data_IF_730078654761
#
_entry.id   IF_730078654761
#
_cell.length_a   1.000
_cell.length_b   1.000
_cell.length_c   1.000
_cell.angle_alpha   90.00
_cell.angle_beta   90.00
_cell.angle_gamma   90.00
#
_symmetry.space_group_name_H-M   'P 1'
#
loop_
_entity.id
_entity.type
_entity.pdbx_description
1 polymer ?
#
# COMPACT_ATOMS: atom_id res chain seq x y z
N UNK A 1 26.78 20.50 10.50
CA UNK A 1 26.50 19.10 10.06
C UNK A 1 26.59 17.68 10.80
N UNK A 2 27.63 17.72 12.01
CA UNK A 2 28.24 17.11 12.80
C UNK A 2 27.42 16.64 13.72
N UNK A 3 26.74 17.32 14.04
CA UNK A 3 25.60 17.74 15.52
C UNK A 3 24.84 16.58 14.87
N UNK A 4 23.78 16.72 14.06
CA UNK A 4 22.77 15.88 13.21
C UNK A 4 23.36 15.07 13.02
N UNK A 5 24.13 14.62 12.19
CA UNK A 5 24.93 12.92 11.73
C UNK A 5 24.80 12.37 13.05
N UNK A 6 25.41 13.09 13.91
CA UNK A 6 25.95 12.12 15.78
C UNK A 6 24.66 11.93 16.04
N UNK A 7 23.61 12.44 16.33
CA UNK A 7 22.23 12.00 16.46
C UNK A 7 21.23 11.08 15.87
N UNK A 8 21.37 11.33 14.41
CA UNK A 8 20.73 9.91 13.56
C UNK A 8 21.29 9.10 13.65
N UNK A 9 23.42 8.55 14.03
CA UNK A 9 23.85 7.88 14.62
C UNK A 9 23.75 7.35 15.40
N UNK A 10 23.11 8.19 16.34
CA UNK A 10 23.29 7.47 17.56
C UNK A 10 21.52 7.04 18.09
N UNK A 11 20.61 7.63 16.82
CA UNK A 11 19.13 6.93 17.08
C UNK A 11 18.96 5.63 16.04
N UNK A 12 19.97 5.45 14.82
CA UNK A 12 20.28 4.41 13.88
C UNK A 12 20.17 3.10 14.81
N UNK A 13 18.73 2.03 14.68
CA UNK A 13 19.15 0.41 15.74
C UNK A 13 20.59 -0.16 15.24
N UNK A 14 21.20 -0.81 15.65
CA UNK A 14 22.00 -1.89 15.57
C UNK A 14 21.71 -3.07 14.84
N UNK A 15 21.98 -3.91 14.16
CA UNK A 15 21.22 -4.60 13.23
C UNK A 15 20.86 -5.85 13.76
N UNK A 16 21.56 -6.02 15.26
CA UNK A 16 21.00 -6.85 16.17
C UNK A 16 20.03 -6.87 16.83
N UNK A 17 19.23 -5.28 16.64
CA UNK A 17 17.58 -4.96 16.97
C UNK A 17 16.77 -5.38 15.85
N UNK A 18 17.02 -5.48 14.79
CA UNK A 18 16.43 -5.69 13.54
C UNK A 18 15.79 -7.32 13.43
N UNK A 19 16.39 -8.52 14.21
CA UNK A 19 15.90 -9.39 14.12
C UNK A 19 16.21 -10.96 15.22
N UNK A 20 15.14 -10.61 15.98
CA UNK A 20 13.49 -10.06 15.90
C UNK A 20 13.59 -8.68 16.14
N UNK A 21 13.03 -7.85 15.71
CA UNK A 21 12.91 -6.45 15.62
C UNK A 21 12.66 -6.05 17.29
N UNK A 22 13.59 -5.17 18.05
CA UNK A 22 13.40 -4.64 19.26
C UNK A 22 11.95 -3.34 19.44
N UNK A 23 12.05 -3.03 20.95
CA UNK A 23 10.72 -2.25 21.04
C UNK A 23 11.19 -0.62 20.29
N UNK A 24 13.10 -0.53 20.82
CA UNK A 24 13.43 0.56 19.86
C UNK A 24 13.68 0.67 18.50
N UNK A 25 14.14 -0.31 17.64
CA UNK A 25 14.35 -0.46 16.56
C UNK A 25 13.04 -0.52 15.87
N UNK A 26 12.10 -0.94 16.35
CA UNK A 26 10.82 -0.90 16.32
C UNK A 26 9.97 0.36 16.04
N UNK A 27 10.15 1.47 17.34
CA UNK A 27 10.27 3.10 17.02
C UNK A 27 10.43 3.29 16.09
N UNK A 28 11.79 3.58 15.85
CA UNK A 28 12.56 4.43 14.83
C UNK A 28 12.28 3.90 12.97
N UNK A 29 12.08 2.51 13.11
CA UNK A 29 11.45 2.54 11.43
C UNK A 29 10.17 2.92 11.70
N UNK A 30 9.44 3.17 12.48
CA UNK A 30 7.99 3.78 12.37
C UNK A 30 7.93 5.59 12.12
N UNK A 31 8.96 5.87 13.51
CA UNK A 31 9.56 7.68 13.41
C UNK A 31 9.66 7.51 11.51
N UNK A 32 10.86 6.76 10.64
CA UNK A 32 11.10 7.18 9.61
C UNK A 32 9.62 7.31 8.96
N UNK A 33 8.95 5.58 8.74
CA UNK A 33 7.99 5.40 7.81
C UNK A 33 7.26 6.22 8.06
N UNK A 34 6.56 7.03 8.89
CA UNK A 34 5.41 7.62 8.89
C UNK A 34 5.61 9.01 7.85
N UNK A 35 6.95 9.92 7.35
CA UNK A 35 7.04 10.75 6.77
C UNK A 35 7.21 10.18 5.22
N UNK A 36 6.98 9.09 4.97
CA UNK A 36 6.49 8.66 3.34
C UNK A 36 6.33 9.44 2.40
N UNK A 37 5.56 9.91 2.73
CA UNK A 37 4.42 11.21 2.23
C UNK A 37 4.99 12.24 1.87
N UNK A 38 6.12 12.72 1.73
CA UNK A 38 6.94 13.58 1.87
C UNK A 38 7.77 13.19 0.48
N UNK A 39 8.01 11.53 0.67
CA UNK A 39 8.84 11.43 -1.11
C UNK A 39 7.52 11.64 -2.05
N UNK A 40 6.61 10.85 -1.86
CA UNK A 40 5.36 11.42 -2.95
C UNK A 40 4.97 12.55 -3.21
N UNK A 41 4.81 13.75 -2.67
CA UNK A 41 5.22 15.17 -2.90
C UNK A 41 6.63 15.37 -4.06
N UNK A 42 7.85 14.42 -4.23
CA UNK A 42 8.39 14.58 -5.37
C UNK A 42 8.14 13.87 -6.28
N UNK A 43 7.33 12.92 -6.01
CA UNK A 43 6.70 11.98 -7.31
C UNK A 43 5.63 12.75 -7.92
N UNK A 44 4.76 13.62 -7.19
CA UNK A 44 3.62 14.51 -8.19
C UNK A 44 4.28 15.51 -9.01
N UNK A 45 5.70 15.87 -8.85
CA UNK A 45 6.76 16.87 -9.70
C UNK A 45 7.44 16.31 -10.51
N UNK A 46 7.51 15.27 -10.56
CA UNK A 46 8.64 13.83 -11.16
C UNK A 46 7.94 13.22 -12.21
N UNK A 47 7.58 12.93 -13.35
CA UNK A 47 7.40 11.94 -14.23
C UNK A 47 8.16 10.70 -13.94
N UNK A 48 9.57 10.92 -13.63
CA UNK A 48 9.88 10.08 -14.22
C UNK A 48 10.03 8.63 -12.82
N UNK A 49 9.59 7.68 -13.34
CA UNK A 49 9.35 6.61 -12.87
C UNK A 49 10.06 5.03 -13.58
N UNK A 50 10.99 5.13 -14.22
CA UNK A 50 11.73 4.24 -14.90
C UNK A 50 11.31 2.57 -15.12
N UNK A 51 9.60 2.14 -14.73
CA UNK A 51 9.47 0.80 -14.83
C UNK A 51 7.95 1.07 -15.69
N UNK A 52 7.28 -0.22 -15.87
CA UNK A 52 5.67 -0.28 -16.52
C UNK A 52 6.20 0.89 -18.11
N UNK A 53 5.31 1.40 -18.55
CA UNK A 53 5.09 2.66 -18.98
C UNK A 53 6.31 3.26 -19.68
N UNK A 54 7.31 3.77 -18.61
CA UNK A 54 8.11 4.52 -18.76
C UNK A 54 9.22 3.72 -18.24
N UNK A 55 9.16 2.64 -18.47
CA UNK A 55 10.79 1.84 -18.39
C UNK A 55 11.82 2.55 -19.30
N UNK A 56 12.66 2.55 -19.26
CA UNK A 56 13.88 2.98 -19.69
C UNK A 56 14.71 1.10 -20.77
N UNK A 57 15.13 1.57 -21.91
CA UNK A 57 15.46 0.63 -23.37
C UNK A 57 16.39 -0.24 -22.87
N UNK A 58 17.61 0.84 -22.59
CA UNK A 58 19.02 0.64 -22.71
C UNK A 58 19.91 0.74 -21.45
N UNK A 59 19.31 0.62 -20.25
CA UNK A 59 19.84 0.95 -18.94
C UNK A 59 20.64 -0.33 -18.96
N UNK A 60 22.00 -0.59 -18.30
CA UNK A 60 22.45 -1.44 -17.88
C UNK A 60 21.78 -1.67 -16.58
N UNK A 61 21.34 -0.67 -15.61
CA UNK A 61 20.79 -1.31 -14.04
C UNK A 61 19.49 -1.75 -14.54
N UNK A 62 19.30 -2.16 -15.17
CA UNK A 62 17.78 -2.87 -15.44
C UNK A 62 18.08 -4.29 -15.62
N UNK A 63 16.74 -4.42 -14.36
CA UNK A 63 16.68 -6.11 -13.99
C UNK A 63 15.42 -6.47 -15.16
N UNK A 64 14.91 -7.94 -15.34
CA UNK A 64 14.08 -8.95 -15.93
C UNK A 64 12.93 -8.38 -15.43
N UNK A 65 11.10 -7.63 -15.78
CA UNK A 65 10.53 -7.07 -14.87
C UNK A 65 9.96 -7.89 -14.09
N UNK A 66 9.76 -9.44 -14.49
CA UNK A 66 9.06 -10.18 -13.57
C UNK A 66 10.21 -10.68 -12.49
N UNK A 67 11.21 -10.94 -12.39
CA UNK A 67 12.32 -10.90 -11.51
C UNK A 67 11.99 -9.51 -10.60
N UNK A 68 12.46 -8.34 -11.44
CA UNK A 68 12.12 -7.13 -10.35
C UNK A 68 11.00 -6.98 -9.55
N UNK A 69 10.01 -7.44 -9.96
CA UNK A 69 8.44 -7.28 -9.63
C UNK A 69 8.61 -8.59 -8.01
N UNK A 70 9.11 -9.82 -8.65
CA UNK A 70 9.16 -10.55 -7.90
C UNK A 70 10.25 -10.01 -6.86
N UNK A 71 11.14 -9.83 -7.01
CA UNK A 71 11.98 -9.28 -5.72
C UNK A 71 11.54 -8.21 -4.83
N UNK A 72 11.37 -7.04 -5.47
CA UNK A 72 10.49 -5.93 -4.81
C UNK A 72 9.31 -6.03 -3.62
N UNK A 73 8.31 -7.17 -4.12
CA UNK A 73 7.21 -7.30 -3.45
C UNK A 73 7.07 -8.25 -2.20
N UNK A 74 8.72 -9.47 -3.00
CA UNK A 74 8.80 -10.32 -1.74
C UNK A 74 9.41 -10.24 -1.00
N UNK A 75 9.88 -9.45 -0.98
CA UNK A 75 10.81 -8.85 1.01
C UNK A 75 9.75 -8.55 1.88
N UNK A 76 8.58 -7.85 1.62
CA UNK A 76 7.85 -7.50 2.94
C UNK A 76 7.26 -8.70 3.91
N UNK A 77 6.67 -9.62 3.01
CA UNK A 77 6.57 -10.97 3.83
C UNK A 77 7.55 -12.01 4.03
N UNK A 78 8.57 -12.27 3.48
CA UNK A 78 9.45 -12.36 3.80
C UNK A 78 10.31 -11.92 5.49
N UNK A 79 10.68 -10.76 5.15
CA UNK A 79 10.66 -10.27 6.47
C UNK A 79 9.87 -10.38 8.15
N UNK A 80 8.29 -10.10 7.42
CA UNK A 80 7.21 -10.56 8.02
C UNK A 80 7.48 -11.72 9.16
N UNK A 81 7.41 -13.04 8.03
CA UNK A 81 7.58 -14.05 8.31
C UNK A 81 8.69 -14.69 9.07
N UNK A 82 10.00 -13.96 8.70
CA UNK A 82 11.08 -14.39 9.40
C UNK A 82 11.00 -13.61 10.41
N UNK A 83 11.12 -12.70 10.79
CA UNK A 83 10.72 -12.22 11.87
C UNK A 83 9.79 -12.81 13.29
N UNK A 84 8.67 -13.12 12.66
CA UNK A 84 7.89 -14.00 13.64
C UNK A 84 7.89 -15.07 13.74
N UNK A 85 9.13 -15.75 13.30
CA UNK A 85 9.23 -16.95 13.49
C UNK A 85 10.40 -17.34 14.46
N UNK A 86 11.07 -16.02 14.59
CA UNK A 86 12.46 -16.05 15.34
C UNK A 86 12.38 -15.31 16.73
N UNK A 87 10.65 -14.81 16.67
CA UNK A 87 10.69 -14.05 18.15
C UNK A 87 9.64 -14.59 19.23
N UNK A 88 9.95 -14.36 20.16
CA UNK A 88 9.27 -14.82 21.50
C UNK A 88 8.16 -13.90 22.46
N UNK A 89 6.84 -14.14 22.19
CA UNK A 89 6.24 -15.70 22.03
C UNK A 89 6.11 -16.26 20.29
N UNK A 90 5.89 -17.05 20.23
CA UNK A 90 5.98 -17.43 18.64
C UNK A 90 4.75 -17.72 18.40
N UNK A 91 4.63 -17.28 17.42
CA UNK A 91 3.74 -16.52 16.00
C UNK A 91 2.11 -17.88 16.67
N UNK A 92 2.82 -18.77 16.94
CA UNK A 92 1.14 -19.86 17.13
C UNK A 92 0.53 -19.14 18.73
N UNK A 93 1.39 -18.65 18.94
CA UNK A 93 1.03 -18.09 20.80
C UNK A 93 0.49 -17.20 20.61
N UNK A 94 0.51 -15.81 19.43
CA UNK A 94 -0.33 -14.66 19.66
C UNK A 94 -1.94 -14.94 19.42
N UNK A 95 -2.52 -13.68 19.61
CA UNK A 95 -4.29 -13.99 19.61
C UNK A 95 -4.62 -14.49 18.30
N UNK A 96 -5.12 -14.75 17.89
CA UNK A 96 -5.78 -15.13 16.42
C UNK A 96 -5.90 -14.05 15.83
N UNK A 97 -6.39 -12.79 15.95
CA UNK A 97 -6.40 -11.75 15.13
C UNK A 97 -4.94 -10.90 15.02
N UNK A 98 -3.99 -11.20 15.74
CA UNK A 98 -3.04 -11.34 15.24
C UNK A 98 -2.25 -11.82 14.30
N UNK A 99 -2.78 -13.19 13.89
CA UNK A 99 -2.38 -14.11 13.22
C UNK A 99 -3.06 -13.82 11.96
N UNK A 100 -4.54 -13.34 12.36
CA UNK A 100 -5.50 -12.99 11.14
C UNK A 100 -4.76 -11.79 10.29
N UNK A 101 -4.40 -10.95 10.65
CA UNK A 101 -3.22 -9.56 9.73
C UNK A 101 -2.46 -10.21 9.48
N UNK A 102 -1.37 -10.92 10.07
CA UNK A 102 -0.22 -11.31 9.70
C UNK A 102 -0.31 -12.60 8.15
N UNK A 103 -1.47 -13.30 8.37
CA UNK A 103 -2.44 -14.11 7.36
C UNK A 103 -2.56 -13.61 6.25
N UNK A 104 -3.79 -12.20 6.47
CA UNK A 104 -3.95 -11.38 5.39
C UNK A 104 -2.95 -10.70 4.20
N UNK A 105 -1.82 -10.16 5.44
CA UNK A 105 -1.13 -9.58 4.42
C UNK A 105 -0.11 -10.58 3.81
N UNK A 106 -0.12 -11.80 4.16
CA UNK A 106 0.89 -12.93 3.81
C UNK A 106 -0.13 -13.68 1.77
N UNK A 107 -1.10 -13.58 2.41
CA UNK A 107 -2.11 -13.77 1.14
C UNK A 107 -2.18 -12.55 0.19
N UNK A 108 -2.30 -11.38 0.31
CA UNK A 108 -2.42 -10.07 -0.29
C UNK A 108 -1.13 -10.27 -0.94
N UNK A 109 0.61 -10.75 -0.40
CA UNK A 109 1.97 -10.83 -1.16
C UNK A 109 1.63 -12.01 -1.93
N UNK A 110 1.17 -13.07 -1.46
CA UNK A 110 1.35 -14.50 -2.57
C UNK A 110 0.98 -13.70 -3.55
N UNK A 111 -0.11 -13.62 -3.94
CA UNK A 111 -1.09 -12.85 -4.87
C UNK A 111 0.01 -11.77 -5.87
N UNK A 112 1.04 -11.11 -5.09
CA UNK A 112 1.35 -9.97 -5.67
C UNK A 112 2.66 -10.02 -6.00
N UNK A 113 3.66 -10.99 -5.23
CA UNK A 113 4.59 -11.58 -5.30
C UNK A 113 5.09 -12.56 -6.37
N UNK A 114 4.09 -13.35 -6.10
CA UNK A 114 4.51 -15.01 -7.09
C UNK A 114 3.57 -15.19 -8.25
N UNK A 115 2.25 -14.71 -7.78
CA UNK A 115 0.84 -15.03 -8.80
C UNK A 115 0.93 -14.59 -10.11
N UNK A 116 0.71 -12.94 -9.45
CA UNK A 116 0.63 -12.06 -10.72
C UNK A 116 1.97 -11.76 -11.78
N UNK A 117 3.03 -11.81 -10.98
CA UNK A 117 4.13 -11.66 -11.95
C UNK A 117 4.89 -12.92 -13.03
N UNK A 118 4.65 -14.25 -12.02
CA UNK A 118 5.02 -15.64 -12.90
C UNK A 118 4.09 -15.96 -13.47
N UNK A 119 2.96 -15.90 -13.25
CA UNK A 119 1.41 -16.88 -13.76
C UNK A 119 0.12 -16.27 -14.76
N UNK A 120 0.42 -14.69 -14.10
CA UNK A 120 -0.97 -13.84 -14.69
C UNK A 120 -0.79 -12.93 -15.70
N UNK A 121 0.55 -12.25 -15.81
CA UNK A 121 0.78 -11.02 -16.02
C UNK A 121 1.79 -12.16 -17.65
N UNK A 122 1.06 -11.14 -18.91
CA UNK A 122 1.68 -11.97 -20.53
C UNK A 122 2.91 -11.39 -20.45
N UNK A 123 3.19 -9.93 -19.78
CA UNK A 123 4.74 -8.96 -20.12
C UNK A 123 5.02 -8.29 -18.83
N UNK A 124 6.28 -8.23 -18.48
CA UNK A 124 6.48 -7.33 -17.94
C UNK A 124 8.07 -6.46 -18.43
N UNK A 125 7.53 -5.06 -18.46
CA UNK A 125 9.04 -4.37 -19.45
C UNK A 125 10.19 -4.64 -18.11
N UNK A 126 10.97 -3.89 -18.95
CA UNK A 126 12.31 -4.29 -17.49
C UNK A 126 12.49 -3.20 -16.52
N UNK A 127 13.00 -3.37 -15.42
CA UNK A 127 12.87 -2.26 -14.19
C UNK A 127 13.77 -1.67 -14.02
N UNK A 128 14.11 -0.73 -13.64
CA UNK A 128 15.32 -0.03 -13.40
C UNK A 128 16.05 -0.32 -11.73
N UNK A 129 17.34 -1.02 -11.52
CA UNK A 129 17.40 -1.22 -10.24
C UNK A 129 16.96 0.10 -9.33
N UNK A 130 16.90 0.94 -9.50
CA UNK A 130 16.40 2.10 -8.40
C UNK A 130 15.60 1.93 -8.01
N UNK A 131 14.35 1.58 -8.61
CA UNK A 131 12.83 1.32 -8.55
C UNK A 131 12.66 0.50 -7.68
N UNK A 132 13.43 -1.17 -7.62
CA UNK A 132 13.30 -2.15 -7.33
C UNK A 132 14.09 -1.59 -6.17
N UNK A 133 14.88 -1.07 -5.48
CA UNK A 133 15.46 -1.06 -4.43
C UNK A 133 14.77 -0.28 -3.52
N UNK A 134 14.30 1.10 -4.12
CA UNK A 134 13.40 2.00 -3.20
C UNK A 134 12.22 0.72 -3.14
N UNK A 135 11.42 0.30 -3.42
CA UNK A 135 10.20 -0.83 -3.37
C UNK A 135 10.72 -1.84 -2.38
N UNK A 136 11.85 -2.06 -2.31
CA UNK A 136 12.34 -3.34 -1.70
C UNK A 136 12.36 -2.66 -0.23
N UNK A 137 12.95 -1.66 -0.02
CA UNK A 137 13.07 -0.69 1.07
C UNK A 137 11.78 -0.59 1.87
N UNK A 138 10.74 0.59 1.05
CA UNK A 138 9.18 0.31 1.19
C UNK A 138 9.31 -0.55 1.85
N UNK A 139 8.68 -1.82 1.38
CA UNK A 139 8.05 -2.95 1.81
C UNK A 139 8.85 -3.77 3.01
N UNK A 140 10.14 -3.68 3.43
CA UNK A 140 10.82 -3.64 4.23
C UNK A 140 10.32 -2.88 5.69
N UNK A 141 10.23 -1.38 5.19
CA UNK A 141 9.76 -0.73 6.20
C UNK A 141 8.63 -1.00 6.77
N UNK A 142 7.85 -1.32 5.81
CA UNK A 142 6.09 -1.79 6.27
C UNK A 142 6.41 -2.60 7.08
N UNK A 143 6.46 -3.82 6.58
CA UNK A 143 6.87 -5.47 7.52
C UNK A 143 7.53 -5.20 8.31
N UNK A 144 8.33 -4.34 8.77
CA UNK A 144 8.88 -3.85 10.31
C UNK A 144 8.06 -3.49 11.04
N UNK A 145 6.84 -1.90 10.61
CA UNK A 145 6.30 -1.89 11.32
C UNK A 145 5.18 -2.59 11.30
N UNK A 146 4.58 -3.72 10.81
CA UNK A 146 3.49 -4.62 10.98
C UNK A 146 4.38 -5.66 12.35
N UNK A 147 5.30 -5.94 12.33
CA UNK A 147 5.85 -6.76 13.38
C UNK A 147 5.85 -6.25 14.36
N UNK A 148 6.32 -5.38 14.62
CA UNK A 148 6.54 -4.57 15.97
C UNK A 148 4.93 -4.71 16.64
N UNK A 149 3.80 -4.20 15.56
CA UNK A 149 2.64 -4.14 16.28
C UNK A 149 1.91 -5.33 16.04
N UNK A 150 1.99 -6.48 15.24
CA UNK A 150 1.67 -7.71 15.32
C UNK A 150 1.91 -8.42 17.17
N UNK A 151 3.12 -8.01 17.43
CA UNK A 151 4.05 -8.60 18.26
C UNK A 151 3.30 -8.06 19.75
N UNK A 152 2.47 -6.61 20.07
CA UNK A 152 1.69 -6.15 20.73
C UNK A 152 2.94 -5.14 21.35
N UNK A 153 3.47 -4.60 20.48
CA UNK A 153 4.47 -3.42 20.90
C UNK A 153 4.20 -2.22 20.96
N UNK A 154 3.55 -1.56 21.83
CA UNK A 154 2.84 -0.54 22.22
C UNK A 154 3.60 0.94 22.31
N UNK A 155 3.28 1.96 21.40
CA UNK A 155 4.09 3.05 20.80
C UNK A 155 2.76 4.48 21.41
N UNK A 156 2.96 5.12 22.85
CA UNK A 156 2.19 6.11 22.90
C UNK A 156 2.65 7.49 21.95
N UNK A 157 0.87 8.16 22.18
CA UNK A 157 1.01 8.96 21.33
C UNK A 157 1.03 10.23 22.26
N UNK A 158 1.30 11.25 22.62
CA UNK A 158 1.77 12.30 23.57
C UNK A 158 0.13 12.86 23.25
N UNK A 159 -0.58 12.83 24.31
CA UNK A 159 -2.08 13.43 24.52
C UNK A 159 -3.37 12.94 23.39
N UNK A 160 -2.94 11.36 23.39
CA UNK A 160 -4.38 10.60 23.05
C UNK A 160 -4.15 9.66 23.42
N UNK A 161 -5.23 8.60 24.18
CA UNK A 161 -5.63 7.80 24.45
C UNK A 161 -5.83 6.79 23.62
N UNK A 162 -4.84 5.69 22.68
CA UNK A 162 -4.67 5.06 21.54
C UNK A 162 -4.02 3.58 21.78
N UNK A 163 -4.11 3.34 23.02
CA UNK A 163 -3.77 1.91 23.60
C UNK A 163 -5.02 0.82 23.01
N UNK A 164 -6.54 1.62 22.76
CA UNK A 164 -7.70 0.65 22.91
C UNK A 164 -7.78 0.22 24.37
N UNK A 165 -7.39 0.52 25.66
CA UNK A 165 -7.53 0.11 26.87
C UNK A 165 -9.47 0.00 27.59
N UNK A 166 -10.05 0.98 26.90
CA UNK A 166 -11.51 1.22 26.96
C UNK A 166 -12.34 0.13 25.84
N UNK A 167 -11.70 0.06 25.07
CA UNK A 167 -12.56 -0.52 23.93
C UNK A 167 -12.49 -1.95 24.61
N UNK A 168 -11.54 -2.67 25.55
CA UNK A 168 -11.31 -3.92 26.07
C UNK A 168 -12.87 -3.75 27.13
N UNK A 169 -13.13 -2.69 27.98
CA UNK A 169 -13.94 -3.13 28.97
C UNK A 169 -15.41 -2.28 28.25
N UNK A 170 -14.82 -2.18 27.01
CA UNK A 170 -17.18 -1.94 26.31
C UNK A 170 -17.40 -2.70 25.25
N UNK A 171 -18.46 -3.10 26.28
CA UNK A 171 -19.22 -4.71 25.50
C UNK A 171 -20.13 -3.85 23.86
N UNK A 172 -19.49 -3.12 23.64
CA UNK A 172 -20.29 -2.36 22.43
C UNK A 172 -20.19 -3.74 20.95
N UNK A 173 -21.26 -3.63 20.55
CA UNK A 173 -21.93 -4.89 19.93
C UNK A 173 -20.85 -4.36 18.56
N UNK A 174 -21.06 -2.69 18.34
CA UNK A 174 -20.89 -2.27 16.98
C UNK A 174 -19.46 -2.39 16.69
N UNK A 175 -18.54 -2.33 17.98
CA UNK A 175 -16.80 -2.09 17.97
C UNK A 175 -16.45 -3.29 17.68
N UNK A 176 -17.24 -4.81 18.35
CA UNK A 176 -16.76 -5.57 18.18
C UNK A 176 -16.89 -6.33 16.15
N UNK A 177 -18.10 -6.03 16.01
CA UNK A 177 -18.13 -5.69 14.68
C UNK A 177 -17.10 -5.01 13.39
N UNK A 178 -16.50 -4.56 14.09
CA UNK A 178 -15.43 -3.28 13.01
C UNK A 178 -14.54 -4.77 12.67
N UNK A 179 -13.79 -5.52 13.20
CA UNK A 179 -12.58 -6.32 12.78
C UNK A 179 -13.00 -6.81 11.82
N UNK A 180 -14.68 -7.90 12.32
CA UNK A 180 -15.17 -8.71 11.06
C UNK A 180 -15.36 -7.88 9.73
N UNK A 181 -16.29 -6.68 10.03
CA UNK A 181 -16.16 -5.47 8.93
C UNK A 181 -15.16 -5.47 7.84
N UNK A 182 -13.85 -4.75 8.50
CA UNK A 182 -12.91 -4.62 8.23
C UNK A 182 -11.77 -5.95 6.99
N UNK A 183 -12.21 -7.02 7.52
CA UNK A 183 -11.58 -8.27 7.07
C UNK A 183 -12.78 -8.81 5.67
N UNK A 184 -13.74 -8.12 5.76
CA UNK A 184 -15.06 -8.56 4.55
C UNK A 184 -14.40 -7.42 3.17
N UNK A 185 -14.05 -5.95 3.81
CA UNK A 185 -13.66 -5.17 3.13
C UNK A 185 -12.58 -5.38 2.39
N UNK A 186 -11.21 -6.17 3.34
CA UNK A 186 -10.05 -6.52 3.14
C UNK A 186 -10.48 -7.77 1.60
N UNK A 187 -11.19 -8.46 1.92
CA UNK A 187 -11.33 -9.66 1.06
C UNK A 187 -12.59 -9.33 -0.64
N UNK A 188 -13.28 -7.74 -0.11
CA UNK A 188 -13.99 -7.26 -1.34
C UNK A 188 -12.59 -6.48 -2.11
N UNK A 189 -11.83 -5.99 -1.54
CA UNK A 189 -10.91 -5.26 -2.26
C UNK A 189 -9.80 -5.74 -2.77
N UNK A 190 -9.09 -7.16 -2.05
CA UNK A 190 -8.32 -7.80 -3.02
C UNK A 190 -9.18 -8.35 -4.20
N UNK A 191 -10.45 -8.98 -3.85
CA UNK A 191 -10.81 -9.38 -5.13
C UNK A 191 -11.08 -8.33 -6.41
N UNK A 192 -11.58 -7.35 -6.29
CA UNK A 192 -11.31 -6.11 -7.15
C UNK A 192 -10.05 -6.02 -7.56
N UNK A 193 -9.21 -5.66 -7.22
CA UNK A 193 -7.77 -5.85 -7.07
C UNK A 193 -7.89 -6.48 -8.27
N UNK A 194 -7.56 -7.90 -8.09
CA UNK A 194 -7.32 -9.44 -9.01
C UNK A 194 -7.90 -9.22 -9.82
N UNK A 195 -9.43 -9.02 -9.81
CA UNK A 195 -10.80 -8.77 -10.71
C UNK A 195 -9.72 -8.05 -12.04
N UNK A 196 -9.52 -6.65 -11.48
CA UNK A 196 -9.27 -5.38 -12.27
C UNK A 196 -7.88 -5.83 -12.90
N UNK A 197 -6.90 -6.51 -12.20
CA UNK A 197 -5.58 -6.54 -13.25
C UNK A 197 -5.99 -8.18 -13.81
N UNK A 198 -6.66 -9.01 -13.25
CA UNK A 198 -6.11 -9.74 -14.94
C UNK A 198 -7.22 -9.65 -15.69
N UNK A 199 -7.84 -8.67 -15.47
CA UNK A 199 -8.71 -7.93 -17.08
C UNK A 199 -7.45 -7.21 -17.80
N UNK A 200 -7.10 -6.56 -17.10
CA UNK A 200 -6.05 -6.10 -18.24
C UNK A 200 -5.43 -6.63 -18.91
N UNK A 201 -4.34 -7.75 -18.21
CA UNK A 201 -3.43 -9.05 -18.76
C UNK A 201 -4.29 -9.60 -19.92
N UNK A 202 -5.52 -9.74 -19.82
CA UNK A 202 -6.30 -10.74 -20.82
C UNK A 202 -6.80 -9.70 -21.66
N UNK A 203 -6.75 -8.59 -21.77
CA UNK A 203 -6.80 -7.32 -23.01
C UNK A 203 -6.07 -7.01 -23.46
N UNK A 204 -4.72 -7.39 -22.99
CA UNK A 204 -2.82 -7.18 -22.97
C UNK A 204 -3.17 -8.56 -24.18
N UNK A 205 -3.13 -9.81 -23.63
CA UNK A 205 -3.04 -11.15 -24.43
C UNK A 205 -3.86 -11.16 -25.61
N UNK A 206 -5.11 -10.63 -25.93
CA UNK A 206 -6.26 -10.53 -26.57
C UNK A 206 -5.54 -9.74 -28.23
N UNK A 207 -5.24 -8.89 -27.10
CA UNK A 207 -4.58 -7.36 -28.45
C UNK A 207 -3.07 -8.04 -28.98
N UNK A 208 -2.63 -8.71 -28.42
CA UNK A 208 -1.43 -9.03 -28.61
C UNK A 208 -1.60 -10.66 -29.89
N UNK A 209 -2.40 -11.35 -29.38
CA UNK A 209 -3.02 -12.80 -30.83
C UNK A 209 -3.42 -11.93 -32.01
N UNK A 210 -4.50 -10.76 -32.04
CA UNK A 210 -5.08 -10.32 -33.27
C UNK A 210 -3.89 -9.17 -33.87
N UNK A 211 -3.00 -8.77 -32.71
CA UNK A 211 -1.76 -8.11 -34.19
C UNK A 211 -1.24 -9.21 -34.59
N UNK A 212 -0.65 -11.05 -33.78
CA UNK A 212 0.10 -11.55 -34.84
C UNK A 212 -0.67 -12.28 -35.90
N UNK A 213 -2.06 -12.65 -35.67
CA UNK A 213 -2.71 -12.98 -36.69
C UNK A 213 -2.72 -12.45 -37.93
N UNK A 214 -2.80 -10.94 -37.95
CA UNK A 214 -2.75 -9.97 -38.57
C UNK A 214 -1.54 -9.63 -39.64
N UNK A 215 -0.81 -10.00 -38.93
CA UNK A 215 0.86 -10.43 -39.26
C UNK A 215 1.26 -11.49 -40.19
N UNK A 216 0.57 -12.74 -40.05
CA UNK A 216 0.74 -13.90 -40.58
C UNK A 216 0.04 -13.74 -41.73
N UNK A 217 -1.43 -13.12 -41.89
CA UNK A 217 -2.27 -12.88 -43.07
C UNK A 217 -1.29 -12.00 -44.00
N UNK A 218 -0.35 -10.84 -43.71
CA UNK A 218 -0.52 -10.02 -44.34
C UNK A 218 1.43 -10.11 -44.71
N UNK A 219 1.98 -11.36 -44.51
CA UNK A 219 4.00 -11.41 -44.71
C UNK A 219 3.85 -13.39 -45.42
N UNK A 220 4.18 -13.12 -46.76
CA UNK A 220 4.33 -13.98 -47.63
C UNK A 220 6.18 -13.80 -47.35
N UNK A 221 6.79 -13.19 -46.21
CA UNK A 221 8.49 -13.63 -45.81
C UNK A 221 8.66 -13.45 -44.65
N UNK A 222 9.52 -14.53 -44.03
CA UNK A 222 10.83 -15.03 -43.49
C UNK A 222 10.91 -14.45 -42.52
N UNK A 223 10.45 -12.91 -41.67
CA UNK A 223 11.30 -12.45 -40.57
C UNK A 223 10.79 -12.75 -39.37
N UNK A 224 11.53 -14.43 -39.15
CA UNK A 224 10.99 -14.34 -37.63
C UNK A 224 11.39 -13.61 -36.86
N UNK A 225 11.18 -12.55 -36.05
CA UNK A 225 11.27 -11.49 -34.77
C UNK A 225 11.29 -12.56 -34.25
N UNK A 226 12.36 -12.69 -33.12
CA UNK A 226 12.38 -13.07 -31.78
C UNK A 226 11.86 -12.83 -30.79
N UNK A 227 11.52 -11.62 -30.70
CA UNK A 227 10.70 -10.73 -29.58
C UNK A 227 9.50 -10.85 -28.96
N UNK A 228 9.32 -11.41 -27.72
CA UNK A 228 8.22 -11.99 -27.10
C UNK A 228 7.19 -11.06 -27.69
N UNK A 229 5.97 -11.97 -28.23
CA UNK A 229 4.40 -11.19 -28.93
C UNK A 229 3.75 -10.19 -27.89
N UNK A 230 4.09 -10.28 -26.47
CA UNK A 230 3.12 -9.55 -25.59
C UNK A 230 4.14 -8.26 -25.39
N UNK A 231 5.26 -8.23 -25.84
CA UNK A 231 6.11 -7.00 -25.70
C UNK A 231 5.55 -5.20 -25.74
N UNK A 232 5.02 -4.55 -25.07
CA UNK A 232 5.06 -3.29 -25.20
C UNK A 232 3.13 -2.79 -25.84
N UNK A 233 2.58 -4.15 -25.64
CA UNK A 233 1.14 -4.06 -26.13
C UNK A 233 0.31 -3.44 -24.96
N UNK A 234 -0.27 -2.51 -25.23
CA UNK A 234 -1.17 -1.46 -24.47
C UNK A 234 -2.22 -1.43 -25.40
N UNK A 235 -3.36 -1.60 -24.30
CA UNK A 235 -4.79 -1.16 -24.94
C UNK A 235 -5.88 -0.28 -23.88
N UNK A 236 -6.22 0.24 -24.37
CA UNK A 236 -7.48 1.55 -23.35
C UNK A 236 -8.41 0.32 -23.10
N UNK A 237 -8.76 0.30 -21.54
CA UNK A 237 -9.88 -0.68 -21.09
C UNK A 237 -10.69 -0.05 -21.80
N UNK A 238 -12.28 -0.81 -22.16
CA UNK A 238 -13.15 -0.55 -22.39
C UNK A 238 -14.37 0.05 -21.49
N UNK A 239 -14.68 1.00 -21.24
CA UNK A 239 -16.11 1.71 -20.44
C UNK A 239 -17.21 1.02 -19.64
N UNK A 240 -16.40 -0.22 -19.15
CA UNK A 240 -17.35 -0.90 -18.34
C UNK A 240 -17.07 -1.43 -17.39
N UNK A 241 -17.82 -1.73 -16.41
CA UNK A 241 -17.90 -2.17 -15.65
C UNK A 241 -16.85 -1.50 -14.08
N UNK A 242 -15.99 -1.77 -13.69
CA UNK A 242 -14.75 -1.10 -13.06
C UNK A 242 -13.84 0.04 -13.40
N UNK A 243 -14.12 -0.26 -14.95
CA UNK A 243 -13.03 0.32 -15.53
C UNK A 243 -14.40 1.62 -16.46
N UNK A 244 -15.55 1.73 -15.80
CA UNK A 244 -16.08 2.94 -16.25
C UNK A 244 -15.73 4.36 -16.03
N UNK A 245 -15.22 4.54 -15.25
CA UNK A 245 -15.07 5.91 -14.57
C UNK A 245 -13.57 5.98 -14.09
N UNK A 246 -13.01 5.35 -14.50
CA UNK A 246 -11.26 5.21 -13.74
C UNK A 246 -10.65 4.26 -14.91
N UNK A 247 -9.29 4.62 -14.65
CA UNK A 247 -8.67 3.71 -15.99
C UNK A 247 -7.81 2.57 -14.77
N UNK A 248 -7.50 3.24 -13.77
CA UNK A 248 -6.80 2.14 -12.76
C UNK A 248 -8.04 1.38 -11.27
N UNK A 249 -8.44 0.89 -11.53
CA UNK A 249 -9.80 0.46 -10.75
C UNK A 249 -8.78 -0.12 -9.50
N UNK A 250 -7.82 -1.55 -10.11
CA UNK A 250 -6.92 -1.54 -9.31
C UNK A 250 -6.36 -1.23 -7.72
N UNK A 251 -5.89 -0.16 -8.66
CA UNK A 251 -5.01 0.91 -7.29
C UNK A 251 -6.60 1.06 -6.28
N UNK A 252 -7.62 1.86 -6.61
CA UNK A 252 -8.65 1.73 -5.82
C UNK A 252 -9.06 0.52 -5.09
N UNK A 253 -9.24 -0.36 -5.21
CA UNK A 253 -9.54 -1.83 -4.90
C UNK A 253 -8.74 -2.33 -3.97
N UNK A 254 -7.21 -2.05 -4.41
CA UNK A 254 -6.32 -1.83 -3.06
C UNK A 254 -6.07 -1.14 -2.02
N UNK A 255 -6.53 0.04 -2.36
CA UNK A 255 -7.02 1.22 -1.25
C UNK A 255 -7.73 0.51 -0.13
N UNK A 256 -9.11 0.10 -1.27
CA UNK A 256 -10.52 -0.42 -0.09
C UNK A 256 -9.68 -1.39 0.72
N UNK A 257 -8.98 -2.13 -0.21
CA UNK A 257 -8.10 -3.41 0.79
C UNK A 257 -7.66 -3.16 1.96
N UNK A 258 -6.49 -2.50 2.09
CA UNK A 258 -5.47 -1.93 3.10
C UNK A 258 -6.64 -1.36 4.19
N UNK A 259 -7.72 -0.15 3.92
CA UNK A 259 -8.51 0.09 4.64
C UNK A 259 -9.30 -0.55 5.43
N UNK A 260 -9.85 -1.99 4.85
CA UNK A 260 -10.27 -3.01 5.38
C UNK A 260 -9.10 -3.64 6.71
N UNK A 261 -7.77 -3.73 5.63
CA UNK A 261 -6.73 -3.95 6.43
C UNK A 261 -6.56 -3.32 8.04
N UNK A 262 -6.65 -2.45 7.99
CA UNK A 262 -6.50 -1.10 9.16
C UNK A 262 -7.77 -1.54 9.75
N UNK A 263 -8.74 -1.20 9.77
CA UNK A 263 -10.17 -1.63 10.37
C UNK A 263 -10.36 -2.95 11.22
N UNK A 264 -9.65 -4.27 10.39
CA UNK A 264 -9.63 -5.25 10.87
C UNK A 264 -7.95 -5.29 12.20
N UNK A 265 -7.51 -4.56 12.15
CA UNK A 265 -6.18 -4.50 13.08
C UNK A 265 -6.83 -3.62 14.15
N UNK A 266 -8.21 -3.29 14.25
CA UNK A 266 -8.22 -2.91 15.31
C UNK A 266 -8.54 -3.67 16.38
N UNK A 267 -8.38 -5.25 15.90
CA UNK A 267 -8.78 -5.95 17.15
C UNK A 267 -7.00 -6.45 17.14
N UNK A 268 -6.26 -5.50 17.16
CA UNK A 268 -4.70 -6.14 17.42
C UNK A 268 -4.34 -5.08 18.52
N UNK A 269 -3.99 -5.68 20.14
CA UNK A 269 -3.80 -5.02 20.78
C UNK A 269 -2.50 -5.00 21.16
N UNK A 270 -2.16 -3.51 21.45
CA UNK A 270 -0.80 -3.42 21.88
C UNK A 270 -0.46 -4.47 23.69
N UNK A 271 -1.45 -5.22 23.59
CA UNK A 271 -1.08 -6.20 24.73
C UNK A 271 -1.05 -7.40 24.58
N UNK A 272 0.27 -8.17 24.40
CA UNK A 272 0.70 -9.51 24.56
C UNK A 272 0.05 -10.24 25.60
N UNK A 273 -1.15 -10.82 25.46
CA UNK A 273 -1.60 -11.64 26.51
C UNK A 273 -1.13 -12.84 26.10
N UNK A 274 -0.05 -13.36 27.14
CA UNK A 274 0.42 -14.63 27.26
C UNK A 274 -0.66 -15.63 27.42
N UNK A 275 -1.42 -16.39 26.42
CA UNK A 275 -2.42 -17.59 27.10
C UNK A 275 -1.98 -18.63 27.76
N UNK A 276 -0.30 -18.75 28.15
CA UNK A 276 0.29 -19.97 29.30
C UNK A 276 0.44 -19.13 30.44
N UNK A 277 0.59 -18.07 30.60
CA UNK A 277 0.82 -16.97 31.72
C UNK A 277 0.18 -16.01 31.73
N UNK A 278 -0.83 -15.39 32.47
CA UNK A 278 -1.74 -14.60 33.10
C UNK A 278 -0.81 -13.44 33.42
N UNK A 279 0.22 -13.37 32.86
CA UNK A 279 0.86 -12.35 32.91
C UNK A 279 0.95 -11.32 31.70
N UNK A 280 0.16 -10.30 31.90
CA UNK A 280 0.23 -8.83 30.43
C UNK A 280 1.98 -8.00 31.10
N UNK A 281 2.44 -8.43 29.99
CA UNK A 281 4.05 -7.70 29.81
C UNK A 281 3.50 -7.03 28.56
N UNK A 282 3.73 -5.50 28.94
CA UNK A 282 3.13 -4.24 28.14
C UNK A 282 4.84 -4.12 27.47
N UNK A 283 5.45 -3.99 26.67
CA UNK A 283 6.21 -3.14 26.12
C UNK A 283 6.19 -1.91 25.17
N UNK A 284 6.44 -1.08 25.98
CA UNK A 284 6.08 0.23 26.29
C UNK A 284 7.40 0.81 25.37
N UNK A 285 6.90 1.55 24.30
CA UNK A 285 8.30 2.28 23.98
C UNK A 285 8.34 3.73 24.22
N UNK A 286 9.11 4.66 24.43
CA UNK A 286 9.14 6.23 24.27
C UNK A 286 8.17 6.41 23.42
N UNK A 287 7.19 7.99 24.04
CA UNK A 287 6.27 8.28 23.14
C UNK A 287 7.06 8.72 21.48
N UNK A 288 5.71 8.50 20.48
CA UNK A 288 6.05 8.88 19.22
C UNK A 288 5.59 10.14 18.80
N UNK A 289 6.43 10.67 18.49
CA UNK A 289 6.31 12.17 17.81
C UNK A 289 5.33 12.23 16.41
N UNK A 290 4.42 12.01 16.88
CA UNK A 290 3.19 11.60 15.82
C UNK A 290 3.24 12.66 14.29
N UNK A 291 3.52 12.59 13.59
CA UNK A 291 3.59 13.29 12.29
C UNK A 291 1.55 14.24 11.95
N UNK A 292 1.98 15.47 11.65
CA UNK A 292 0.78 16.50 11.70
C UNK A 292 -0.45 15.81 10.72
N UNK A 293 -0.33 15.24 9.86
CA UNK A 293 -1.23 13.93 9.26
C UNK A 293 -2.16 12.82 10.08
N UNK A 294 -1.23 12.42 11.26
CA UNK A 294 -1.61 11.40 11.75
C UNK A 294 -2.64 11.61 12.84
N UNK A 295 -2.75 13.25 13.16
CA UNK A 295 -2.95 13.66 14.90
C UNK A 295 -5.00 13.62 14.42
N UNK A 296 -5.03 13.96 12.95
CA UNK A 296 -6.89 13.34 13.22
C UNK A 296 -7.24 11.86 13.41
N UNK A 297 -6.35 10.98 12.76
CA UNK A 297 -6.46 9.57 12.95
C UNK A 297 -6.40 9.17 14.74
N UNK A 298 -5.59 9.60 15.42
CA UNK A 298 -5.42 9.76 16.81
C UNK A 298 -6.58 9.95 17.95
N UNK A 299 -6.98 11.64 17.19
CA UNK A 299 -7.72 11.92 17.75
C UNK A 299 -9.75 11.44 17.96
N UNK A 300 -9.54 10.89 16.27
CA UNK A 300 -10.55 9.58 16.00
C UNK A 300 -10.91 8.54 16.94
N UNK A 301 -9.23 8.11 17.28
CA UNK A 301 -9.11 6.99 17.64
C UNK A 301 -9.40 6.76 19.61
N UNK A 302 -9.01 7.87 19.87
CA UNK A 302 -9.54 9.08 21.30
C UNK A 302 -10.60 8.81 21.24
N UNK A 303 -11.47 9.65 20.63
CA UNK A 303 -12.78 10.13 21.15
C UNK A 303 -13.83 8.40 20.71
N UNK A 304 -13.63 7.62 20.06
CA UNK A 304 -14.08 6.53 19.88
C UNK A 304 -13.72 5.99 21.21
N UNK A 305 -12.86 5.98 21.79
CA UNK A 305 -12.27 4.62 22.62
C UNK A 305 -11.42 3.54 22.08
N UNK A 306 -10.96 4.03 20.58
CA UNK A 306 -10.55 2.90 19.94
C UNK A 306 -8.85 2.85 19.73
N UNK A 307 -8.61 1.43 19.20
CA UNK A 307 -6.94 1.18 19.80
C UNK A 307 -6.43 1.97 18.36
N UNK A 308 -5.44 2.60 18.32
CA UNK A 308 -4.77 3.43 16.46
C UNK A 308 -4.09 1.61 16.06
N UNK A 309 -4.50 1.42 14.97
CA UNK A 309 -3.87 0.53 13.97
C UNK A 309 -2.63 1.40 13.17
N UNK A 310 -2.09 1.76 14.15
CA UNK A 310 -0.63 2.76 13.62
C UNK A 310 0.10 1.94 12.57
N UNK A 311 0.85 1.17 12.35
CA UNK A 311 1.12 0.44 11.53
C UNK A 311 0.47 0.33 9.92
N UNK A 312 -0.78 0.05 10.18
CA UNK A 312 -1.76 -0.15 9.12
C UNK A 312 -2.12 0.99 8.50
N UNK A 313 -2.49 2.14 9.16
CA UNK A 313 -2.79 3.64 8.85
C UNK A 313 -1.70 4.01 8.39
N UNK A 314 -0.32 4.25 8.86
CA UNK A 314 0.87 4.53 7.85
C UNK A 314 0.77 3.93 6.56
N UNK A 315 0.52 2.78 6.79
CA UNK A 315 0.53 1.62 4.97
C UNK A 315 -0.66 2.38 4.49
N UNK A 316 -1.37 2.48 4.38
CA UNK A 316 -2.59 2.86 3.90
C UNK A 316 -2.25 4.52 3.28
N UNK A 317 -2.30 5.09 4.23
CA UNK A 317 -1.71 6.68 3.65
C UNK A 317 -0.81 6.56 2.73
N UNK A 318 1.02 5.76 3.21
CA UNK A 318 1.81 5.54 2.26
C UNK A 318 1.93 4.97 0.49
N UNK A 319 0.60 4.13 0.49
CA UNK A 319 0.31 3.09 -0.34
C UNK A 319 -0.65 4.43 -1.60
N UNK A 320 -1.73 5.01 -0.64
CA UNK A 320 -2.14 6.27 -1.57
C UNK A 320 -1.40 6.90 -2.42
N UNK A 321 -0.48 7.66 -1.21
CA UNK A 321 0.05 8.94 -1.26
C UNK A 321 1.41 8.20 -2.95
N UNK A 322 1.67 7.01 -2.37
CA UNK A 322 2.73 6.68 -3.88
C UNK A 322 1.74 6.36 -5.16
N UNK A 323 0.59 5.24 -5.24
CA UNK A 323 -0.24 5.55 -6.30
C UNK A 323 -0.83 6.62 -6.55
N UNK A 324 -1.51 7.39 -6.23
CA UNK A 324 -2.05 8.73 -6.63
C UNK A 324 -1.35 9.54 -8.26
N UNK A 325 -0.01 10.05 -7.42
CA UNK A 325 0.92 10.07 -8.20
C UNK A 325 1.10 9.72 -9.76
N UNK A 326 1.39 7.81 -9.64
CA UNK A 326 1.25 7.12 -10.98
C UNK A 326 0.09 6.98 -11.42
N UNK A 327 -0.89 6.94 -11.11
CA UNK A 327 -2.73 7.46 -11.67
C UNK A 327 -2.45 8.26 -12.27
N UNK A 328 -1.98 9.39 -11.73
CA UNK A 328 -2.23 10.97 -12.30
C UNK A 328 -1.22 10.74 -14.01
N UNK A 329 -0.24 10.46 -13.56
CA UNK A 329 1.09 10.55 -15.04
C UNK A 329 0.66 9.43 -15.67
N UNK A 330 -0.20 7.86 -15.85
CA UNK A 330 0.04 7.16 -16.20
C UNK A 330 -1.74 7.51 -17.38
N UNK A 331 -2.76 8.23 -16.63
CA UNK A 331 -3.73 9.05 -17.32
C UNK A 331 -3.01 9.88 -18.39
N UNK A 332 -2.62 10.51 -18.30
CA UNK A 332 -1.59 11.55 -18.89
C UNK A 332 -0.90 11.09 -19.98
N UNK A 333 -0.15 9.97 -19.60
CA UNK A 333 0.43 8.84 -20.77
C UNK A 333 -1.24 8.08 -21.85
N UNK A 334 -1.97 8.06 -20.95
CA UNK A 334 -3.23 7.34 -21.92
C UNK A 334 -3.75 8.48 -23.22
N UNK A 335 -3.73 10.10 -22.31
CA UNK A 335 -4.29 10.86 -23.16
C UNK A 335 -3.13 11.16 -24.12
N UNK A 336 -1.97 11.08 -23.90
CA UNK A 336 -1.08 10.98 -24.98
C UNK A 336 -0.75 10.27 -25.92
N UNK A 337 -1.58 8.71 -25.31
CA UNK A 337 -1.45 8.19 -26.58
C UNK A 337 -2.34 7.12 -27.34
N UNK A 338 -3.65 7.81 -26.70
CA UNK A 338 -5.05 7.02 -27.13
C UNK A 338 -5.86 8.37 -27.21
N UNK A 339 -5.61 9.89 -27.38
CA UNK A 339 -6.11 11.19 -27.16
C UNK A 339 -7.26 11.06 -26.32
N UNK A 340 -7.86 12.49 -25.98
CA UNK A 340 -8.76 12.36 -25.01
C UNK A 340 -9.92 11.97 -24.77
N UNK A 341 -10.59 11.84 -26.28
CA UNK A 341 -11.54 10.94 -26.89
C UNK A 341 -11.50 9.89 -26.36
N UNK A 342 -10.43 9.14 -26.40
CA UNK A 342 -10.30 7.65 -26.26
C UNK A 342 -10.41 7.78 -24.07
N UNK A 343 -9.69 8.33 -23.61
CA UNK A 343 -9.75 8.41 -22.36
C UNK A 343 -11.05 8.70 -21.97
N UNK A 344 -12.20 9.64 -22.77
CA UNK A 344 -13.55 9.50 -22.30
C UNK A 344 -13.81 9.95 -20.94
N UNK A 345 -12.91 11.11 -20.42
CA UNK A 345 -13.43 11.96 -19.39
C UNK A 345 -13.17 11.34 -18.16
N UNK A 346 -12.42 9.64 -18.27
CA UNK A 346 -12.16 8.98 -16.93
C UNK A 346 -10.88 9.51 -16.31
N UNK A 347 -11.12 9.42 -14.69
CA UNK A 347 -9.84 9.83 -13.78
C UNK A 347 -9.01 8.19 -13.79
N UNK A 348 -7.79 8.50 -13.25
CA UNK A 348 -6.55 7.88 -12.78
C UNK A 348 -7.14 6.85 -11.81
N UNK A 349 -6.85 7.36 -10.66
CA UNK A 349 -6.98 6.79 -9.42
C UNK A 349 -8.94 7.08 -8.64
N UNK A 350 -8.83 8.32 -8.79
CA UNK A 350 -10.50 8.75 -8.43
C UNK A 350 -11.14 8.95 -9.74
N UNK A 351 -12.16 9.00 -9.95
CA UNK A 351 -13.28 9.58 -11.16
C UNK A 351 -12.75 11.35 -11.09
N UNK A 352 -12.66 11.89 -12.47
CA UNK A 352 -12.73 12.98 -12.47
C UNK A 352 -14.00 14.13 -12.04
N UNK A 353 -14.05 14.63 -10.87
CA UNK A 353 -14.80 15.92 -10.56
C UNK A 353 -14.57 16.61 -11.26
N UNK A 354 -15.36 16.99 -11.91
CA UNK A 354 -15.76 18.22 -12.42
C UNK A 354 -15.46 19.77 -11.57
N UNK A 355 -14.51 20.17 -12.05
CA UNK A 355 -13.99 21.50 -11.09
C UNK A 355 -14.93 22.31 -10.73
N UNK A 356 -15.96 22.44 -11.75
CA UNK A 356 -17.38 22.93 -10.96
C UNK A 356 -17.78 22.40 -9.84
N UNK A 357 -17.53 21.24 -9.39
CA UNK A 357 -18.04 20.23 -7.98
C UNK A 357 -17.19 20.78 -7.10
N UNK A 358 -15.58 21.00 -7.36
CA UNK A 358 -15.07 21.63 -6.61
C UNK A 358 -15.12 22.85 -6.33
N UNK A 359 -15.40 23.56 -6.60
CA UNK A 359 -15.71 24.54 -6.87
C UNK A 359 -17.22 24.79 -5.90
N UNK A 360 -17.95 23.75 -5.70
CA UNK A 360 -19.42 24.42 -5.48
C UNK A 360 -18.82 23.48 -4.06
N UNK A 361 -18.06 22.63 -3.48
CA UNK A 361 -17.72 22.25 -2.41
C UNK A 361 -16.74 23.16 -1.79
N UNK A 362 -16.03 24.26 -2.20
CA UNK A 362 -15.38 24.73 -1.44
C UNK A 362 -15.84 26.00 -0.98
N UNK A 363 -17.09 26.41 -2.04
CA UNK A 363 -18.09 27.50 -1.48
C UNK A 363 -19.19 26.85 -0.62
N UNK A 364 -19.45 25.58 -0.53
CA UNK A 364 -19.80 25.18 0.76
C UNK A 364 -19.37 25.11 1.96
N UNK A 365 -17.98 25.21 2.06
CA UNK A 365 -17.25 25.19 3.70
C UNK A 365 -17.02 27.06 3.74
N UNK A 366 -17.12 27.34 2.45
CA UNK A 366 -17.34 29.14 2.86
C UNK A 366 -18.46 29.86 3.11
N UNK A 367 -19.45 29.09 2.89
CA UNK A 367 -20.66 29.46 3.66
C UNK A 367 -21.05 29.15 4.82
N UNK A 368 -20.17 28.13 5.72
CA UNK A 368 -20.32 27.66 6.98
C UNK A 368 -19.39 28.41 7.69
N UNK A 369 -18.36 29.35 7.54
CA UNK A 369 -17.80 30.28 7.73
C UNK A 369 -18.28 31.72 8.17
N UNK A 370 -19.38 31.93 7.66
CA UNK A 370 -20.06 33.57 7.59
C UNK A 370 -21.22 33.45 8.80
N UNK A 371 -21.54 32.46 9.01
CA UNK A 371 -22.36 32.26 9.36
C UNK A 371 -22.03 32.16 11.78
N UNK A 372 -20.99 31.96 12.25
CA UNK A 372 -20.44 32.76 13.79
C UNK A 372 -19.86 33.69 13.40
N UNK A 373 -20.58 34.75 13.09
CA UNK A 373 -19.92 36.02 13.54
C UNK A 373 -21.14 36.97 13.04
N UNK A 374 -21.84 37.80 14.07
CA UNK A 374 -23.26 37.85 14.14
C UNK A 374 -23.75 37.41 14.51
N UNK A 375 -24.91 37.03 15.58
CA UNK A 375 -24.89 38.58 16.96
C UNK A 375 -24.62 37.50 17.88
#
# INVERSE_FOLDING_TARGET
MGAALSTIRASTPAMAELYPISLSAYNFVLTVFQYFPLVSLIQWLISWHPAGKTSMQNSIFNMPGRIGWFLMEIAGPLNLIYNLGISSPSFSELPIANQLIAALYCIHYANRAIISPFFSAPSMSPMHLFVVSSAVLFNWFNSSCLVGWIRGFEIPIPGFATNGAETIQSSSPLISALPILGTAVFALGMAGNIYSETSLFRMRRSEAEQRSSKKSDSSTSGSRDGGNKYDKVYVIPPMKGVFRSILYPHYVCEWLEWMGFAIAGLAVYPLSVSAKTSTVATSVAPPLRAAPWLMPFASVADRCGLPLPLPAIIFVVNAVANMLPHARWGRKWYVEKFGEKGVAGRGGGCPVVPLDVVGLLMTLEGDNLSLLSLD
#
